data_IF_722666286778
#
_entry.id   IF_722666286778
#
_cell.length_a   1.000
_cell.length_b   1.000
_cell.length_c   1.000
_cell.angle_alpha   90.00
_cell.angle_beta   90.00
_cell.angle_gamma   90.00
#
_symmetry.space_group_name_H-M   'P 1'
#
loop_
_entity.id
_entity.type
_entity.pdbx_description
1 polymer ?
#
# COMPACT_ATOMS: atom_id res chain seq x y z
N UNK A 1 -16.51 14.74 11.68
CA UNK A 1 -16.85 14.75 12.16
C UNK A 1 -17.32 14.06 12.29
N UNK A 2 -17.19 13.43 12.01
CA UNK A 2 -18.09 13.29 12.44
C UNK A 2 -18.27 13.26 12.10
N UNK A 3 -18.71 13.08 11.98
CA UNK A 3 -19.39 12.37 11.92
C UNK A 3 -19.20 11.26 11.56
N UNK A 4 -18.49 11.01 11.12
CA UNK A 4 -18.91 10.32 10.68
C UNK A 4 -19.37 9.71 11.42
N UNK A 5 -19.39 9.32 12.19
CA UNK A 5 -20.20 8.96 12.82
C UNK A 5 -21.14 8.45 12.53
N UNK A 6 -22.13 9.16 13.05
CA UNK A 6 -23.27 8.75 12.54
C UNK A 6 -23.54 7.89 11.76
N UNK A 7 -22.94 8.65 11.17
CA UNK A 7 -23.15 7.38 10.09
C UNK A 7 -23.54 6.74 10.47
N UNK A 8 -23.57 6.54 11.13
CA UNK A 8 -24.46 5.31 11.20
C UNK A 8 -25.11 5.09 11.47
N UNK A 9 -25.03 5.33 11.64
CA UNK A 9 -25.78 5.20 12.19
C UNK A 9 -27.08 4.98 11.61
N UNK A 10 -27.14 4.81 11.94
CA UNK A 10 -27.98 4.99 11.53
C UNK A 10 -28.69 3.91 10.90
N UNK A 11 -28.13 3.44 9.81
CA UNK A 11 -28.74 3.29 9.58
C UNK A 11 -28.87 1.85 9.40
N UNK A 12 -28.92 1.71 9.58
CA UNK A 12 -29.18 0.98 9.42
C UNK A 12 -29.94 0.13 9.35
N UNK A 13 -31.25 0.03 9.45
CA UNK A 13 -31.80 -1.06 9.79
C UNK A 13 -31.33 -2.45 9.65
N UNK A 14 -31.85 -2.89 10.13
CA UNK A 14 -31.48 -4.41 10.13
C UNK A 14 -31.00 -4.84 8.92
N UNK A 15 -31.93 -4.70 7.80
CA UNK A 15 -31.77 -5.58 6.45
C UNK A 15 -29.83 -5.31 5.98
N UNK A 16 -30.10 -4.19 5.81
CA UNK A 16 -29.17 -3.14 5.69
C UNK A 16 -27.59 -3.61 6.40
N UNK A 17 -27.84 -3.73 7.79
CA UNK A 17 -26.98 -4.56 8.59
C UNK A 17 -25.96 -5.79 8.07
N UNK A 18 -27.27 -6.70 7.78
CA UNK A 18 -26.42 -8.02 7.35
C UNK A 18 -26.11 -7.95 6.13
N UNK A 19 -26.53 -7.74 4.74
CA UNK A 19 -25.60 -7.16 4.11
C UNK A 19 -24.00 -6.64 3.64
N UNK A 20 -24.47 -5.65 4.74
CA UNK A 20 -23.01 -4.95 5.13
C UNK A 20 -21.78 -5.87 5.74
N UNK A 21 -22.30 -6.61 6.74
CA UNK A 21 -21.42 -7.62 7.22
C UNK A 21 -20.55 -8.57 6.25
N UNK A 22 -21.75 -8.51 5.47
CA UNK A 22 -21.34 -9.76 4.41
C UNK A 22 -20.44 -9.34 3.52
N UNK A 23 -20.46 -8.25 3.19
CA UNK A 23 -19.63 -7.45 2.21
C UNK A 23 -18.12 -7.23 2.83
N UNK A 24 -18.25 -7.00 4.18
CA UNK A 24 -16.88 -7.06 5.33
C UNK A 24 -15.91 -8.14 4.49
N UNK A 25 -16.40 -9.12 5.51
CA UNK A 25 -16.19 -10.43 5.57
C UNK A 25 -15.48 -10.85 4.06
N UNK A 26 -15.51 -10.23 2.71
CA UNK A 26 -15.48 -10.62 1.75
C UNK A 26 -14.14 -10.11 1.32
N UNK A 27 -14.50 -8.85 1.69
CA UNK A 27 -13.61 -7.89 1.30
C UNK A 27 -11.72 -8.14 2.12
N UNK A 28 -10.98 -7.88 0.80
CA UNK A 28 -9.40 -7.92 1.19
C UNK A 28 -8.42 -7.31 1.85
N UNK A 29 -7.50 -6.96 2.30
CA UNK A 29 -6.67 -6.61 2.37
C UNK A 29 -5.24 -6.65 2.07
N UNK A 30 -4.82 -6.14 1.01
CA UNK A 30 -3.61 -6.18 0.41
C UNK A 30 -2.42 -5.40 1.35
N UNK A 31 -1.43 -6.60 1.89
CA UNK A 31 0.08 -5.41 2.41
C UNK A 31 0.86 -6.11 2.05
N UNK A 32 2.08 -4.98 1.01
CA UNK A 32 3.36 -5.56 0.70
C UNK A 32 4.49 -4.62 1.09
N UNK A 33 5.37 -5.28 1.56
CA UNK A 33 6.50 -4.17 1.92
C UNK A 33 7.62 -4.32 0.60
N UNK A 34 8.11 -3.22 0.27
CA UNK A 34 8.99 -3.38 -0.22
C UNK A 34 10.50 -3.09 0.57
N UNK A 35 11.97 -3.62 0.71
CA UNK A 35 12.93 -3.67 1.33
C UNK A 35 13.89 -3.08 -0.17
N UNK A 36 14.42 -1.80 -0.43
CA UNK A 36 14.56 -1.44 -1.37
C UNK A 36 16.62 -0.91 -1.17
N UNK A 37 17.67 -1.07 -2.20
CA UNK A 37 18.80 -0.55 -1.67
C UNK A 37 19.07 0.01 -3.20
N UNK A 38 19.61 1.89 -2.72
CA UNK A 38 19.73 2.17 -3.58
C UNK A 38 21.37 3.18 -3.67
N UNK A 39 22.40 2.36 -4.12
CA UNK A 39 23.46 3.04 -3.16
C UNK A 39 24.31 4.10 -3.62
N UNK A 40 23.47 4.82 -5.18
CA UNK A 40 23.79 6.34 -5.39
C UNK A 40 23.17 6.89 -4.57
N UNK A 41 22.49 6.43 -3.41
CA UNK A 41 22.09 7.81 -2.73
C UNK A 41 23.18 8.53 -1.44
N UNK A 42 23.38 9.40 -1.04
CA UNK A 42 24.76 10.04 -0.56
C UNK A 42 24.08 10.59 0.72
N UNK A 43 22.52 11.02 0.55
CA UNK A 43 22.09 11.75 1.74
C UNK A 43 20.74 11.77 2.16
N UNK A 44 20.31 11.94 3.37
CA UNK A 44 18.50 11.50 3.64
C UNK A 44 18.09 12.78 3.05
N UNK A 45 18.27 13.87 2.62
CA UNK A 45 17.66 14.45 1.18
C UNK A 45 17.27 13.77 0.06
N UNK A 46 18.08 13.30 -0.24
CA UNK A 46 18.67 12.81 -2.05
C UNK A 46 17.12 11.41 -1.73
N UNK A 47 17.17 10.47 -0.64
CA UNK A 47 16.26 9.87 0.18
C UNK A 47 15.31 10.00 -0.17
N UNK A 48 14.63 10.90 0.65
CA UNK A 48 13.13 11.35 0.65
C UNK A 48 12.91 11.85 -0.89
N UNK A 49 13.52 12.73 -1.51
CA UNK A 49 13.58 12.91 -2.67
C UNK A 49 12.92 11.59 -3.66
N UNK A 50 13.81 10.46 -3.47
CA UNK A 50 13.68 9.09 -4.45
C UNK A 50 12.84 8.33 -3.52
N UNK A 51 12.43 8.56 -2.51
CA UNK A 51 11.12 7.78 -2.04
C UNK A 51 10.01 8.50 -2.37
N UNK A 52 9.91 9.87 -2.20
CA UNK A 52 8.55 10.51 -2.58
C UNK A 52 8.34 9.99 -3.94
N UNK A 53 9.07 10.71 -4.90
CA UNK A 53 8.76 10.47 -6.54
C UNK A 53 8.30 8.80 -6.55
N UNK A 54 8.51 7.58 -6.13
CA UNK A 54 8.15 6.32 -5.83
C UNK A 54 6.89 6.51 -5.43
N UNK A 55 6.54 6.80 -4.37
CA UNK A 55 5.10 6.66 -3.69
C UNK A 55 4.21 7.85 -4.57
N UNK A 56 4.65 8.78 -4.95
CA UNK A 56 3.46 9.41 -6.18
C UNK A 56 3.70 8.44 -7.23
N UNK A 57 4.58 7.58 -8.00
CA UNK A 57 3.76 6.97 -8.74
C UNK A 57 2.97 5.54 -9.04
N UNK A 58 3.22 5.28 -7.83
CA UNK A 58 2.62 4.26 -7.35
C UNK A 58 1.14 4.80 -7.01
N UNK A 59 1.17 5.77 -6.23
CA UNK A 59 -0.42 6.56 -5.91
C UNK A 59 -0.61 7.00 -7.22
N UNK A 60 -0.23 7.21 -8.38
CA UNK A 60 -0.98 7.87 -9.88
C UNK A 60 -1.38 6.47 -10.33
N UNK A 61 -0.66 5.34 -10.13
CA UNK A 61 -0.93 4.73 -10.84
C UNK A 61 -1.99 3.38 -10.55
N UNK A 62 -2.06 3.07 -9.33
CA UNK A 62 -2.87 2.15 -8.37
C UNK A 62 -3.89 2.59 -7.60
N UNK A 63 -3.75 4.16 -6.97
CA UNK A 63 -4.56 4.67 -6.20
C UNK A 63 -4.35 3.87 -5.18
N UNK A 64 -3.44 3.62 -4.45
CA UNK A 64 -3.39 2.76 -3.36
C UNK A 64 -2.59 3.54 -2.05
N UNK A 65 -2.89 2.98 -1.04
CA UNK A 65 -1.99 3.79 0.13
C UNK A 65 -0.58 3.26 0.37
N UNK A 66 0.47 4.48 0.21
CA UNK A 66 1.68 4.12 0.20
C UNK A 66 2.62 4.71 1.11
N UNK A 67 3.02 4.39 2.05
CA UNK A 67 4.59 4.98 2.72
C UNK A 67 5.18 4.15 2.99
N UNK A 68 6.80 4.99 3.40
CA UNK A 68 8.09 4.52 3.88
C UNK A 68 7.80 4.39 5.61
N UNK A 69 8.01 2.75 5.68
CA UNK A 69 7.82 2.38 6.96
C UNK A 69 8.24 1.73 7.98
N UNK A 70 10.00 1.98 7.36
CA UNK A 70 11.10 1.75 8.18
C UNK A 70 12.32 2.13 7.44
N UNK A 71 13.59 2.19 8.57
CA UNK A 71 15.04 2.50 8.07
C UNK A 71 15.00 3.84 7.72
N UNK A 72 14.27 4.74 8.19
CA UNK A 72 13.82 6.48 7.76
C UNK A 72 15.20 7.53 7.85
N UNK A 73 16.08 6.65 8.97
CA UNK A 73 17.65 7.40 8.86
C UNK A 73 18.64 6.99 8.15
N UNK A 74 18.15 5.77 7.48
CA UNK A 74 19.40 5.25 6.70
C UNK A 74 19.62 5.68 4.96
N UNK A 75 20.19 6.18 4.62
CA UNK A 75 19.82 6.59 3.71
C UNK A 75 19.90 6.05 1.97
N UNK A 76 20.46 5.18 2.18
CA UNK A 76 20.79 4.14 0.87
C UNK A 76 19.40 2.67 1.26
N UNK A 77 18.99 2.74 2.22
CA UNK A 77 17.78 1.69 2.01
C UNK A 77 16.70 2.50 2.83
N UNK A 78 15.73 1.40 1.41
CA UNK A 78 14.25 2.37 1.40
C UNK A 78 13.66 1.16 1.80
N UNK A 79 12.74 1.25 2.83
CA UNK A 79 11.78 0.42 3.04
C UNK A 79 10.16 0.96 2.70
N UNK A 80 8.99 0.31 1.97
CA UNK A 80 8.25 0.92 1.61
C UNK A 80 6.92 0.07 1.71
N UNK A 81 5.80 0.58 2.39
CA UNK A 81 4.91 -0.47 2.48
C UNK A 81 3.29 -0.01 2.07
N UNK A 82 2.83 -0.68 1.42
CA UNK A 82 2.08 -0.64 0.17
C UNK A 82 0.58 -1.22 0.74
N UNK A 83 -0.76 -0.57 0.92
CA UNK A 83 -1.90 -1.34 1.28
C UNK A 83 -2.90 -1.14 0.19
N UNK A 84 -3.77 -1.98 0.06
CA UNK A 84 -5.07 -1.66 -0.57
C UNK A 84 -6.06 -2.49 -0.57
N UNK A 85 -7.30 -1.90 -0.70
CA UNK A 85 -8.63 -3.07 -0.70
C UNK A 85 -8.97 -3.46 -1.81
N UNK A 86 -9.31 -4.85 -1.74
CA UNK A 86 -9.65 -5.92 -2.77
C UNK A 86 -10.70 -6.40 -2.60
N UNK A 87 -11.65 -6.96 -3.66
CA UNK A 87 -12.83 -7.90 -2.78
C UNK A 87 -12.87 -9.04 -3.27
N UNK A 88 -11.66 -9.80 -3.61
CA UNK A 88 -11.53 -11.05 -3.24
C UNK A 88 -10.17 -11.68 -3.62
N UNK A 89 -9.74 -12.80 -3.44
CA UNK A 89 -8.32 -13.19 -3.34
C UNK A 89 -7.31 -12.97 -5.17
N UNK A 90 -8.24 -13.43 -5.70
CA UNK A 90 -7.86 -13.36 -7.10
C UNK A 90 -7.14 -11.89 -7.74
N UNK A 91 -7.95 -10.44 -7.36
CA UNK A 91 -7.70 -9.68 -7.53
C UNK A 91 -6.59 -8.92 -6.62
N UNK A 92 -6.16 -9.55 -5.54
CA UNK A 92 -5.10 -9.46 -4.49
C UNK A 92 -4.30 -9.91 -5.26
N UNK A 93 -4.23 -11.14 -5.47
CA UNK A 93 -3.21 -11.44 -6.49
C UNK A 93 -2.06 -10.71 -7.56
N UNK A 94 -3.26 -10.66 -8.81
CA UNK A 94 -3.13 -9.47 -9.58
C UNK A 94 -2.54 -7.98 -9.52
N UNK A 95 -3.37 -7.60 -8.56
CA UNK A 95 -2.81 -6.31 -8.03
C UNK A 95 -1.13 -6.44 -7.18
N UNK A 96 -0.95 -7.30 -6.60
CA UNK A 96 0.26 -7.80 -5.84
C UNK A 96 1.10 -7.78 -7.05
N UNK A 97 1.09 -8.88 -7.66
CA UNK A 97 2.01 -8.81 -9.18
C UNK A 97 2.20 -7.77 -10.12
N UNK A 98 1.06 -6.94 -10.13
CA UNK A 98 1.16 -5.70 -10.72
C UNK A 98 2.06 -4.59 -10.55
N UNK A 99 1.89 -4.21 -8.88
CA UNK A 99 2.48 -3.59 -7.86
C UNK A 99 4.16 -3.79 -8.14
N UNK A 100 4.72 -4.92 -8.04
CA UNK A 100 5.50 -5.86 -7.55
C UNK A 100 6.29 -5.39 -8.92
N UNK A 101 6.14 -5.48 -10.04
CA UNK A 101 6.74 -5.10 -11.73
C UNK A 101 6.30 -3.64 -12.05
N UNK A 102 5.65 -2.93 -11.48
CA UNK A 102 6.08 -1.82 -11.42
C UNK A 102 7.12 -0.75 -10.81
N UNK A 103 7.29 -1.49 -9.57
CA UNK A 103 8.14 -0.88 -8.73
C UNK A 103 9.22 -1.54 -9.46
N UNK A 104 9.42 -2.79 -10.16
CA UNK A 104 10.65 -3.03 -10.53
C UNK A 104 11.06 -2.41 -11.68
N UNK A 105 10.11 -2.03 -12.43
CA UNK A 105 10.19 -1.20 -13.77
C UNK A 105 10.32 0.25 -13.48
N UNK A 106 10.09 0.91 -12.32
CA UNK A 106 9.81 2.72 -11.65
C UNK A 106 10.77 3.19 -10.87
N UNK A 107 11.81 2.33 -10.47
CA UNK A 107 12.78 2.50 -9.76
C UNK A 107 14.57 1.90 -10.27
N UNK A 108 15.65 2.17 -9.99
CA UNK A 108 16.63 1.88 -10.21
C UNK A 108 17.43 1.08 -8.73
N UNK A 109 16.87 1.11 -7.97
CA UNK A 109 17.05 0.90 -6.44
C UNK A 109 16.80 -1.18 -7.01
N UNK A 110 17.59 -1.71 -6.05
CA UNK A 110 17.66 -3.15 -6.04
C UNK A 110 16.61 -3.29 -5.10
N UNK A 111 15.31 -3.97 -5.31
CA UNK A 111 14.70 -5.04 -4.56
C UNK A 111 15.20 -5.96 -3.66
N UNK A 112 15.80 -6.03 -2.68
CA UNK A 112 16.46 -6.79 -1.61
C UNK A 112 15.38 -7.64 -0.61
N UNK A 113 14.42 -7.07 -0.33
CA UNK A 113 12.93 -7.89 -0.38
C UNK A 113 12.23 -7.92 -0.36
N UNK A 114 10.79 -8.45 -0.71
CA UNK A 114 9.76 -8.34 -0.56
C UNK A 114 8.99 -8.83 -0.24
N UNK A 115 7.59 -8.75 0.75
CA UNK A 115 6.83 -9.60 1.44
C UNK A 115 5.54 -8.98 0.68
N UNK A 116 4.44 -10.00 0.84
CA UNK A 116 3.09 -9.95 0.59
C UNK A 116 2.19 -10.55 1.37
N UNK A 117 0.99 -10.21 1.76
CA UNK A 117 0.08 -10.87 2.99
C UNK A 117 -1.17 -10.04 2.39
N UNK A 118 -2.05 -11.02 2.40
CA UNK A 118 -3.63 -10.72 2.40
C UNK A 118 -4.36 -11.17 3.74
N UNK A 119 -4.92 -9.83 4.18
CA UNK A 119 -5.78 -10.18 5.35
C UNK A 119 -7.33 -9.78 5.14
#
# INVERSE_FOLDING_TARGET
MQELGEFDSGVRKADGISCISDVVKEMKITAMTFRLYAPWVHSLKEKRMTVKSLITKLQNKFHVSVAEVDEQDTHQIMVIGIAAIVPHNAMADSLMEEISRFVEENTEAEIIDEEREIR
#
